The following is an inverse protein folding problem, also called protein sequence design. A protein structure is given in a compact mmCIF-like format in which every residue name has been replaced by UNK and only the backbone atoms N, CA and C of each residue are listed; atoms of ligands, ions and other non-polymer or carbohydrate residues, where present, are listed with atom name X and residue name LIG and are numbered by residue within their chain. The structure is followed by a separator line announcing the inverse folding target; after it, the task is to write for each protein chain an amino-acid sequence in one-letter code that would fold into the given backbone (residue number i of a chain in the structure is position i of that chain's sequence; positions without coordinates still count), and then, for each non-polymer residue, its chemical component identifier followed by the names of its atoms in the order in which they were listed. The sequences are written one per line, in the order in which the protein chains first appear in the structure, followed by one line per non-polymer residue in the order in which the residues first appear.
data_IF_111574167955
#
_entry.id   IF_111574167955
#
_cell.length_a   1.000
_cell.length_b   1.000
_cell.length_c   1.000
_cell.angle_alpha   90.00
_cell.angle_beta   90.00
_cell.angle_gamma   90.00
#
_symmetry.space_group_name_H-M   'P 1'
#
loop_
_entity.id
_entity.type
_entity.pdbx_description
1 polymer ?
#
# COMPACT_ATOMS: atom_id res chain seq x y z
N UNK A 1 10.55 25.56 25.89
CA UNK A 1 9.83 26.07 24.48
C UNK A 1 9.86 24.90 23.43
N UNK A 2 10.81 24.45 23.43
CA UNK A 2 11.14 23.37 21.94
C UNK A 2 9.92 21.92 22.52
N UNK A 3 9.03 21.98 23.70
CA UNK A 3 8.04 21.06 23.42
C UNK A 3 6.70 21.56 22.97
N UNK A 4 6.92 22.39 23.04
CA UNK A 4 5.46 23.11 22.43
C UNK A 4 5.52 22.78 20.67
N UNK A 5 6.48 23.03 20.32
CA UNK A 5 7.10 23.08 19.29
C UNK A 5 7.07 21.65 18.81
N UNK A 6 7.35 20.71 19.47
CA UNK A 6 7.69 19.40 18.81
C UNK A 6 6.30 18.75 18.86
N UNK A 7 5.15 18.99 19.86
CA UNK A 7 3.95 18.96 20.03
C UNK A 7 3.68 19.66 18.57
N UNK A 8 3.66 20.68 18.19
CA UNK A 8 2.69 21.12 16.79
C UNK A 8 3.04 20.25 15.70
N UNK A 9 4.67 19.65 15.57
CA UNK A 9 5.09 18.97 14.44
C UNK A 9 4.55 17.63 14.87
N UNK A 10 4.26 16.68 15.83
CA UNK A 10 3.46 15.80 16.30
C UNK A 10 1.94 15.88 15.90
N UNK A 11 1.37 16.74 16.44
CA UNK A 11 0.10 17.21 15.94
C UNK A 11 -0.26 17.07 14.35
N UNK A 12 0.90 17.54 13.25
CA UNK A 12 0.57 17.95 12.18
C UNK A 12 0.92 16.60 11.33
N UNK A 13 1.53 15.70 11.88
CA UNK A 13 2.24 14.34 11.85
C UNK A 13 0.73 13.52 11.41
N UNK A 14 -0.10 13.47 12.38
CA UNK A 14 -0.92 12.53 11.91
C UNK A 14 -2.26 13.04 10.73
N UNK A 15 -2.34 14.36 10.83
CA UNK A 15 -3.45 14.93 8.92
C UNK A 15 -2.41 14.91 8.48
N UNK A 16 -1.26 15.14 8.13
CA UNK A 16 -0.30 15.24 6.99
C UNK A 16 -0.21 13.81 6.54
N UNK A 17 0.08 12.50 7.60
CA UNK A 17 -0.29 11.20 7.42
C UNK A 17 -1.51 10.95 6.47
N UNK A 18 -2.76 11.56 6.98
CA UNK A 18 -4.07 11.46 6.65
C UNK A 18 -4.03 12.02 5.26
N UNK A 19 -3.55 13.24 4.99
CA UNK A 19 -3.53 13.65 3.64
C UNK A 19 -2.86 13.02 2.40
N UNK A 20 -1.78 12.39 3.08
CA UNK A 20 -0.43 11.48 2.29
C UNK A 20 -1.13 10.46 1.67
N UNK A 21 -1.62 9.84 2.43
CA UNK A 21 -2.21 8.48 2.10
C UNK A 21 -3.90 8.15 1.66
N UNK A 22 -4.24 9.76 2.25
CA UNK A 22 -5.85 9.72 1.25
C UNK A 22 -6.09 8.85 0.18
N UNK A 23 -4.78 9.21 -0.90
CA UNK A 23 -5.03 9.12 -1.96
C UNK A 23 -3.76 8.49 -2.61
N UNK A 24 -3.92 7.15 -3.11
CA UNK A 24 -2.44 6.51 -3.40
C UNK A 24 -2.86 6.24 -4.63
N UNK A 25 -1.02 6.06 -5.27
CA UNK A 25 -0.90 5.86 -6.44
C UNK A 25 -0.25 4.30 -6.49
N UNK A 26 -0.91 2.87 -6.94
CA UNK A 26 -0.50 1.72 -7.11
C UNK A 26 -0.34 1.52 -5.21
N UNK A 27 0.23 0.21 -5.27
CA UNK A 27 1.02 -0.67 -3.79
C UNK A 27 2.41 -0.24 -3.52
N UNK A 28 3.39 0.51 -4.24
CA UNK A 28 4.77 1.01 -4.33
C UNK A 28 4.62 2.18 -2.43
N UNK A 29 3.66 2.38 -2.36
CA UNK A 29 4.14 3.47 -0.74
C UNK A 29 3.74 2.84 0.48
N UNK A 30 2.69 1.62 0.01
CA UNK A 30 2.40 0.62 1.15
C UNK A 30 3.83 -0.31 1.45
N UNK A 31 4.11 -0.54 0.17
CA UNK A 31 5.76 -1.37 -0.19
C UNK A 31 6.54 -0.80 0.74
N UNK A 32 7.02 0.91 0.42
CA UNK A 32 8.08 1.29 0.94
C UNK A 32 7.97 1.83 2.40
N UNK A 33 6.52 1.67 3.05
CA UNK A 33 6.45 1.91 4.21
C UNK A 33 7.24 0.77 5.02
N UNK A 34 7.32 -0.49 4.68
CA UNK A 34 7.68 -1.60 5.36
C UNK A 34 9.36 -1.08 6.07
N UNK A 35 10.02 -2.12 6.97
CA UNK A 35 11.56 -1.53 7.50
C UNK A 35 12.39 -2.82 6.52
N UNK A 36 13.44 -1.57 6.33
CA UNK A 36 14.30 -2.48 5.83
C UNK A 36 14.98 -3.93 5.45
N UNK A 37 14.97 -4.22 4.65
CA UNK A 37 15.06 -5.54 4.51
C UNK A 37 14.22 -6.73 4.40
N UNK A 38 12.93 -5.97 4.61
CA UNK A 38 11.50 -6.80 4.21
C UNK A 38 11.20 -6.80 2.32
N UNK A 39 11.44 -5.54 1.52
CA UNK A 39 11.55 -5.25 0.39
C UNK A 39 13.07 -4.89 -0.14
N UNK A 40 12.94 -5.91 -1.13
CA UNK A 40 14.40 -5.63 -1.88
C UNK A 40 14.13 -4.76 -3.90
N UNK A 41 15.29 -3.89 -4.05
CA UNK A 41 14.61 -4.11 -5.84
C UNK A 41 15.47 -4.75 -6.59
N UNK A 42 14.33 -5.53 -7.37
CA UNK A 42 15.57 -6.37 -8.20
C UNK A 42 16.53 -5.94 -9.30
N UNK A 43 17.55 -6.49 -9.91
CA UNK A 43 18.43 -6.13 -11.10
C UNK A 43 17.65 -5.35 -12.23
N UNK A 44 16.51 -5.71 -12.28
CA UNK A 44 15.13 -5.32 -13.20
C UNK A 44 14.55 -3.85 -12.99
N UNK A 45 14.85 -3.80 -11.54
CA UNK A 45 14.20 -2.37 -11.20
C UNK A 45 12.52 -2.55 -10.21
N UNK A 46 12.82 -4.30 -10.17
CA UNK A 46 10.98 -4.46 -9.51
C UNK A 46 10.87 -5.02 -7.88
N UNK A 47 9.71 -3.91 -7.50
CA UNK A 47 9.93 -4.19 -6.29
C UNK A 47 9.37 -5.66 -5.73
N UNK A 48 9.97 -6.05 -4.95
CA UNK A 48 9.91 -7.82 -4.52
C UNK A 48 10.59 -8.13 -3.03
N UNK A 49 9.61 -9.14 -2.58
CA UNK A 49 9.61 -9.33 -0.98
C UNK A 49 10.66 -10.43 -0.97
N UNK A 50 11.89 -9.95 -0.03
CA UNK A 50 12.96 -10.64 0.45
C UNK A 50 12.81 -11.74 1.29
N UNK A 51 11.10 -11.87 1.74
CA UNK A 51 10.71 -12.74 3.22
C UNK A 51 9.23 -12.70 3.03
N UNK A 52 8.69 -13.80 3.61
CA UNK A 52 7.08 -13.39 3.84
C UNK A 52 6.53 -12.25 5.06
N UNK A 53 5.73 -11.28 4.56
CA UNK A 53 5.19 -10.76 5.35
C UNK A 53 4.85 -11.07 6.75
N UNK A 54 5.73 -10.68 7.84
CA UNK A 54 5.33 -11.17 9.64
C UNK A 54 4.34 -10.52 9.84
N UNK A 55 3.50 -10.52 10.95
CA UNK A 55 2.48 -9.85 11.71
C UNK A 55 2.86 -8.41 11.74
N UNK A 56 4.13 -8.47 12.45
CA UNK A 56 4.87 -6.98 12.83
C UNK A 56 4.96 -6.08 11.51
N UNK A 57 4.89 -6.71 10.50
CA UNK A 57 4.94 -6.44 8.88
C UNK A 57 3.93 -5.62 8.15
N UNK A 58 2.74 -6.64 8.85
CA UNK A 58 1.19 -6.17 8.46
C UNK A 58 0.36 -5.20 9.61
N UNK A 59 0.76 -5.24 11.00
CA UNK A 59 1.00 -3.84 11.86
C UNK A 59 1.22 -2.59 11.39
N UNK A 60 2.18 -2.74 10.48
CA UNK A 60 2.89 -1.07 10.13
C UNK A 60 1.82 -1.33 8.72
N UNK A 61 1.67 -1.83 7.87
CA UNK A 61 0.70 -1.88 6.75
C UNK A 61 -0.71 -1.38 7.43
N UNK A 62 -1.15 -1.97 8.38
CA UNK A 62 -2.63 -1.62 8.51
C UNK A 62 -2.71 0.11 9.67
N UNK A 63 -1.29 0.37 10.06
CA UNK A 63 -1.58 1.22 10.32
C UNK A 63 -1.71 2.73 9.41
N UNK A 64 -1.45 2.33 8.11
CA UNK A 64 -1.68 2.97 7.24
C UNK A 64 -2.70 2.85 6.37
N UNK A 65 -3.23 1.45 6.05
CA UNK A 65 -4.54 1.31 5.06
C UNK A 65 -5.42 1.91 5.96
N UNK A 66 -6.03 1.94 6.64
CA UNK A 66 -7.62 2.46 7.25
C UNK A 66 -7.18 4.13 6.88
N UNK A 67 -6.25 4.53 6.46
CA UNK A 67 -6.31 5.44 5.85
C UNK A 67 -6.68 6.05 4.78
N UNK A 68 -6.61 5.05 4.11
CA UNK A 68 -6.53 5.30 2.68
C UNK A 68 -7.83 5.42 1.86
N UNK A 69 -8.80 6.11 1.03
CA UNK A 69 -9.70 6.13 0.75
C UNK A 69 -9.43 5.93 -0.85
N UNK A 70 -9.01 6.29 -1.54
CA UNK A 70 -8.88 6.47 -2.80
C UNK A 70 -7.21 5.42 -3.00
N UNK A 71 -7.65 4.41 -3.91
CA UNK A 71 -6.34 3.85 -4.44
C UNK A 71 -6.21 4.28 -6.20
N UNK A 72 -5.66 4.48 -6.84
CA UNK A 72 -5.11 5.35 -7.93
C UNK A 72 -4.21 3.61 -8.73
N UNK A 73 -4.69 3.13 -9.31
CA UNK A 73 -3.72 1.90 -10.13
C UNK A 73 -3.09 2.22 -11.33
N UNK A 74 -2.40 3.17 -11.98
CA UNK A 74 -2.31 3.43 -13.27
C UNK A 74 -1.10 2.77 -14.16
N UNK A 75 -1.22 3.02 -15.63
CA UNK A 75 -0.91 2.86 -16.48
C UNK A 75 0.99 3.31 -16.39
N UNK A 76 1.47 4.32 -15.96
CA UNK A 76 2.96 4.36 -15.37
C UNK A 76 3.59 3.34 -14.45
N UNK A 77 4.32 2.73 -14.53
CA UNK A 77 4.58 1.53 -13.40
C UNK A 77 5.51 2.83 -12.46
N UNK A 78 4.52 3.05 -11.38
CA UNK A 78 4.78 3.33 -10.02
C UNK A 78 5.60 2.01 -9.35
N UNK A 79 7.07 1.55 -9.46
CA UNK A 79 7.76 0.54 -9.59
C UNK A 79 6.52 -0.70 -10.16
N UNK A 80 7.75 -1.13 -11.12
CA UNK A 80 7.83 -2.73 -11.44
C UNK A 80 7.19 -3.67 -10.27
N UNK A 81 6.38 -3.76 -9.87
CA UNK A 81 6.05 -4.69 -8.06
C UNK A 81 5.83 -5.83 -8.85
N UNK A 82 6.64 -6.78 -8.09
CA UNK A 82 6.89 -8.05 -8.36
C UNK A 82 5.11 -8.93 -7.91
N UNK A 83 4.86 -9.61 -8.78
CA UNK A 83 3.41 -10.73 -8.68
C UNK A 83 3.02 -11.24 -7.89
N UNK A 84 4.44 -11.38 -7.23
CA UNK A 84 4.50 -12.00 -5.56
C UNK A 84 4.56 -10.89 -4.49
N UNK A 85 4.22 -10.25 -4.67
CA UNK A 85 3.95 -8.97 -3.89
C UNK A 85 2.38 -8.70 -3.67
N UNK A 86 1.93 -8.44 -4.69
CA UNK A 86 0.79 -8.42 -5.32
C UNK A 86 -0.14 -9.87 -4.48
N UNK A 87 0.43 -10.59 -4.81
CA UNK A 87 -0.02 -12.09 -4.10
C UNK A 87 -0.50 -12.21 -2.71
N UNK A 88 0.97 -11.60 -2.25
CA UNK A 88 0.70 -11.68 -0.42
C UNK A 88 0.04 -10.28 -0.18
N UNK A 89 -0.05 -9.52 -0.20
CA UNK A 89 -0.66 -8.77 -0.54
C UNK A 89 -2.31 -8.42 -0.04
N UNK A 90 -2.64 -9.79 -1.26
CA UNK A 90 -4.16 -10.04 -1.49
C UNK A 90 -4.37 -11.81 -0.47
N UNK A 91 -3.16 -12.45 -0.44
CA UNK A 91 -3.31 -13.31 0.68
C UNK A 91 -3.19 -13.01 2.17
N UNK A 92 -3.67 -11.29 2.58
CA UNK A 92 -3.94 -11.05 3.92
C UNK A 92 -4.42 -11.75 4.72
N UNK A 93 -3.58 -11.82 5.99
CA UNK A 93 -4.78 -12.69 6.98
C UNK A 93 -5.53 -11.64 8.03
N UNK A 94 -5.55 -10.45 7.50
CA UNK A 94 -6.59 -9.60 7.83
C UNK A 94 -8.16 -9.89 6.47
N UNK A 95 -9.07 -9.81 6.95
CA UNK A 95 -10.34 -9.59 6.16
C UNK A 95 -10.47 -8.19 5.47
N UNK A 96 -10.06 -7.26 5.53
CA UNK A 96 -9.61 -6.36 4.30
C UNK A 96 -8.35 -5.47 4.70
N UNK A 97 -7.43 -5.23 3.59
CA UNK A 97 -6.37 -4.73 3.44
C UNK A 97 -6.48 -3.26 3.51
N UNK A 98 -8.09 -2.65 3.12
CA UNK A 98 -7.83 -1.42 2.69
C UNK A 98 -9.54 -0.84 3.09
N UNK A 99 -9.94 -1.21 4.72
CA UNK A 99 -11.09 -1.31 4.74
C UNK A 99 -12.00 0.38 5.09
N UNK A 100 -11.64 0.92 4.38
CA UNK A 100 -11.93 2.55 4.32
C UNK A 100 -12.24 2.95 2.51
N UNK A 101 -11.69 1.93 1.88
CA UNK A 101 -11.27 2.14 0.62
C UNK A 101 -12.58 2.84 -0.01
N UNK A 102 -13.12 4.10 -0.82
CA UNK A 102 -14.20 4.43 -1.10
C UNK A 102 -14.49 4.55 -2.77
N UNK A 103 -12.90 5.06 -3.16
CA UNK A 103 -12.69 4.87 -4.68
C UNK A 103 -11.84 4.04 -4.83
N UNK A 104 -11.57 3.54 -6.04
CA UNK A 104 -10.57 2.23 -6.75
C UNK A 104 -11.11 2.81 -8.36
N UNK A 105 -9.46 3.30 -9.10
CA UNK A 105 -9.39 3.63 -9.75
C UNK A 105 -8.34 3.31 -10.69
N UNK A 106 -8.80 2.06 -11.92
CA UNK A 106 -7.82 1.66 -12.41
C UNK A 106 -7.53 1.92 -14.30
N UNK A 107 -6.24 2.35 -14.39
CA UNK A 107 -6.13 2.51 -16.14
C UNK A 107 -5.22 1.38 -16.48
N UNK A 108 -5.27 0.58 -16.67
CA UNK A 108 -4.36 -0.58 -17.01
C UNK A 108 -4.78 -0.71 -18.53
N UNK A 109 -3.77 -1.53 -19.17
CA UNK A 109 -3.98 -1.76 -20.18
C UNK A 109 -4.62 -3.07 -20.92
N UNK A 110 -5.69 -3.43 -21.53
CA UNK A 110 -6.96 -4.23 -21.53
C UNK A 110 -6.37 -5.86 -21.22
N UNK A 111 -4.87 -5.86 -21.33
CA UNK A 111 -4.23 -7.22 -21.25
C UNK A 111 -3.82 -7.90 -20.06
N UNK A 112 -4.05 -7.27 -18.79
CA UNK A 112 -3.55 -6.77 -17.63
C UNK A 112 -5.24 -6.99 -16.58
N UNK A 113 -6.10 -6.49 -17.46
CA UNK A 113 -7.01 -6.44 -16.66
C UNK A 113 -7.95 -8.13 -16.26
N UNK A 114 -7.39 -9.22 -16.52
CA UNK A 114 -8.01 -10.62 -16.77
C UNK A 114 -7.95 -11.02 -15.12
N UNK A 115 -6.22 -10.91 -14.49
CA UNK A 115 -5.66 -10.99 -13.65
C UNK A 115 -5.97 -10.38 -12.12
N UNK A 116 -6.24 -8.72 -12.16
CA UNK A 116 -5.85 -7.84 -11.20
C UNK A 116 -7.66 -7.86 -10.98
N UNK A 117 -8.53 -7.89 -11.09
CA UNK A 117 -9.84 -7.66 -11.09
C UNK A 117 -10.75 -9.05 -10.20
N UNK A 118 -10.09 -10.24 -10.45
CA UNK A 118 -10.09 -11.11 -8.97
C UNK A 118 -9.73 -11.20 -8.24
N UNK A 119 -8.42 -11.04 -7.79
CA UNK A 119 -7.29 -10.19 -6.82
C UNK A 119 -7.89 -8.87 -5.42
N UNK A 120 -8.94 -8.04 -6.68
CA UNK A 120 -9.26 -6.72 -5.60
C UNK A 120 -10.73 -7.36 -5.37
N UNK A 121 -11.07 -7.68 -5.91
CA UNK A 121 -12.67 -8.32 -4.89
C UNK A 121 -12.58 -8.88 -3.92
N UNK A 122 -11.80 -9.64 -3.75
CA UNK A 122 -11.14 -10.35 -2.45
C UNK A 122 -10.79 -8.86 -1.42
N UNK A 123 -9.69 -8.13 -1.90
CA UNK A 123 -9.58 -6.76 -1.13
C UNK A 123 -10.70 -5.61 -0.39
N UNK A 124 -11.60 -5.73 -0.78
CA UNK A 124 -12.78 -4.84 -0.78
C UNK A 124 -13.95 -5.31 0.37
N UNK A 125 -13.60 -6.53 0.44
CA UNK A 125 -14.31 -7.54 1.82
C UNK A 125 -15.81 -7.31 1.45
N UNK A 126 -16.56 -7.20 0.50
CA UNK A 126 -17.99 -7.61 0.09
C UNK A 126 -18.34 -9.06 -0.29
#
# INVERSE_FOLDING_TARGET
MLAALARTCRAFKEPALDTLWKNIYGFEPLISSLPEGVVKRTTEGKLTLTRPLSLSDWNIIDQYTHRIRSLTIGYRPSANIDERVVQALVCTPSSALLPNLRCLEWWLSRSTFHCCAFYLWQLSGH
#
